data_IF_685616246708
#
_entry.id   IF_685616246708
#
_cell.length_a   1.000
_cell.length_b   1.000
_cell.length_c   1.000
_cell.angle_alpha   90.00
_cell.angle_beta   90.00
_cell.angle_gamma   90.00
#
_symmetry.space_group_name_H-M   'P 1'
#
loop_
_entity.id
_entity.type
_entity.pdbx_description
1 polymer ?
#
# COMPACT_ATOMS: atom_id res chain seq x y z
N UNK A 1 -31.52 -1.65 31.95
CA UNK A 1 -31.70 -2.40 30.69
C UNK A 1 -30.89 -1.48 29.62
N UNK A 2 -31.05 -0.11 29.83
CA UNK A 2 -30.17 0.54 28.37
C UNK A 2 -28.73 0.38 28.76
N UNK A 3 -27.90 0.44 30.21
CA UNK A 3 -26.99 0.28 30.40
C UNK A 3 -26.45 -1.40 29.48
N UNK A 4 -27.11 -2.20 29.44
CA UNK A 4 -26.51 -3.53 29.48
C UNK A 4 -26.85 -3.86 27.56
N UNK A 5 -27.89 -3.15 27.45
CA UNK A 5 -27.79 -3.28 25.46
C UNK A 5 -27.17 -2.15 24.98
N UNK A 6 -26.27 -1.03 25.67
CA UNK A 6 -25.11 -0.67 24.85
C UNK A 6 -24.23 -1.61 24.98
N UNK A 7 -23.87 -1.85 26.19
CA UNK A 7 -22.63 -2.63 26.34
C UNK A 7 -22.53 -4.21 25.22
N UNK A 8 -24.13 -4.83 24.72
CA UNK A 8 -24.37 -5.70 24.21
C UNK A 8 -23.78 -5.37 22.79
N UNK A 9 -24.52 -4.07 22.27
CA UNK A 9 -24.02 -3.11 21.08
C UNK A 9 -22.60 -3.09 21.17
N UNK A 10 -21.80 -2.46 21.75
CA UNK A 10 -20.71 -2.24 21.76
C UNK A 10 -19.43 -3.53 21.68
N UNK A 11 -19.81 -4.54 22.13
CA UNK A 11 -19.32 -6.06 22.08
C UNK A 11 -19.92 -6.14 20.76
N UNK A 12 -20.64 -6.33 20.36
CA UNK A 12 -21.10 -6.53 18.86
C UNK A 12 -20.25 -5.79 17.68
N UNK A 13 -20.16 -4.69 17.82
CA UNK A 13 -19.12 -3.77 16.99
C UNK A 13 -17.94 -4.32 17.36
N UNK A 14 -17.21 -4.10 18.38
CA UNK A 14 -15.97 -4.77 18.88
C UNK A 14 -15.90 -5.98 17.93
N UNK A 15 -16.69 -7.21 18.26
CA UNK A 15 -16.68 -8.17 17.69
C UNK A 15 -16.28 -8.13 15.98
N UNK A 16 -17.54 -7.41 15.19
CA UNK A 16 -17.71 -7.09 14.01
C UNK A 16 -16.50 -6.35 13.21
N UNK A 17 -16.10 -5.28 13.56
CA UNK A 17 -14.43 -4.71 13.20
C UNK A 17 -13.04 -5.46 13.38
N UNK A 18 -13.15 -6.96 14.63
CA UNK A 18 -12.19 -7.25 15.15
C UNK A 18 -12.23 -8.74 13.93
N UNK A 19 -13.66 -9.13 13.55
CA UNK A 19 -13.61 -10.38 13.11
C UNK A 19 -12.70 -10.62 12.52
N UNK A 20 -11.78 -11.20 11.87
CA UNK A 20 -10.71 -11.83 10.68
C UNK A 20 -11.99 -12.05 9.30
N UNK A 21 -11.39 -11.50 8.12
CA UNK A 21 -11.80 -11.94 6.91
C UNK A 21 -10.76 -12.70 6.15
N UNK A 22 -11.07 -13.53 5.21
CA UNK A 22 -10.53 -14.12 4.13
C UNK A 22 -9.95 -13.27 3.58
N UNK A 23 -9.28 -12.11 3.51
CA UNK A 23 -8.63 -11.20 2.83
C UNK A 23 -7.56 -12.24 2.13
N UNK A 24 -7.88 -11.73 0.11
CA UNK A 24 -7.19 -11.98 -0.54
C UNK A 24 -6.57 -10.87 -1.49
N UNK A 25 -4.95 -10.96 -1.92
CA UNK A 25 -4.82 -9.43 -2.49
C UNK A 25 -4.95 -9.99 -3.92
N UNK A 26 -5.39 -11.13 -4.17
CA UNK A 26 -5.46 -11.87 -5.67
C UNK A 26 -7.10 -11.24 -5.84
N UNK A 27 -8.17 -11.04 -5.23
CA UNK A 27 -9.30 -11.30 -5.70
C UNK A 27 -10.25 -9.69 -5.70
N UNK A 28 -9.16 -8.82 -6.30
CA UNK A 28 -9.62 -7.61 -6.44
C UNK A 28 -10.19 -7.42 -7.68
N UNK A 29 -10.84 -6.36 -7.83
CA UNK A 29 -11.55 -5.59 -9.69
C UNK A 29 -10.58 -4.35 -9.98
N UNK A 30 -10.19 -5.07 -11.04
CA UNK A 30 -8.86 -4.14 -11.61
C UNK A 30 -9.18 -2.82 -11.53
N UNK A 31 -10.39 -2.65 -12.33
CA UNK A 31 -10.84 -0.86 -12.20
C UNK A 31 -10.81 0.12 -11.09
N UNK A 32 -11.91 -1.06 -10.36
CA UNK A 32 -11.83 -0.35 -8.82
C UNK A 32 -10.16 -0.07 -7.91
N UNK A 33 -9.18 -1.14 -8.14
CA UNK A 33 -7.65 -0.92 -7.69
C UNK A 33 -7.28 0.46 -8.50
N UNK A 34 -7.46 0.74 -10.15
CA UNK A 34 -6.61 1.66 -10.65
C UNK A 34 -7.57 2.97 -10.17
N UNK A 35 -8.68 2.55 -10.00
CA UNK A 35 -9.37 4.07 -9.74
C UNK A 35 -8.83 4.83 -8.14
N UNK A 36 -8.94 3.70 -7.38
CA UNK A 36 -8.53 4.00 -5.85
C UNK A 36 -7.28 4.71 -5.83
N UNK A 37 -6.18 3.74 -6.33
CA UNK A 37 -4.90 3.95 -6.75
C UNK A 37 -4.55 6.01 -7.16
N UNK A 38 -4.93 5.64 -8.40
CA UNK A 38 -5.03 7.14 -9.13
C UNK A 38 -5.40 8.15 -8.24
N UNK A 39 -6.69 8.31 -7.35
CA UNK A 39 -7.24 8.97 -6.51
C UNK A 39 -6.30 9.34 -5.06
N UNK A 40 -5.33 8.13 -4.49
CA UNK A 40 -4.03 7.76 -3.60
C UNK A 40 -3.14 9.04 -4.04
N UNK A 41 -2.53 8.71 -5.37
CA UNK A 41 -1.58 9.21 -6.00
C UNK A 41 -1.69 10.99 -5.89
N UNK A 42 -2.98 11.23 -6.27
CA UNK A 42 -3.62 12.79 -6.72
C UNK A 42 -3.61 13.33 -4.77
N UNK A 43 -4.36 12.56 -3.80
CA UNK A 43 -4.47 12.95 -2.63
C UNK A 43 -2.84 13.15 -2.43
N UNK A 44 -2.27 12.44 -2.13
CA UNK A 44 -0.75 12.48 -1.71
C UNK A 44 0.13 13.85 -2.48
N UNK A 45 -0.09 14.15 -3.32
CA UNK A 45 0.35 14.96 -4.38
C UNK A 45 -0.22 16.07 -3.96
N UNK A 46 -1.53 16.39 -3.35
CA UNK A 46 -2.37 17.68 -3.05
C UNK A 46 -2.46 17.72 -1.51
N UNK A 47 -1.60 16.71 -0.69
CA UNK A 47 -1.23 16.83 0.36
C UNK A 47 -2.77 16.27 1.29
N UNK A 48 -4.30 16.18 0.62
CA UNK A 48 -4.95 15.62 1.03
C UNK A 48 -5.16 14.34 2.11
N UNK A 49 -4.01 14.32 3.24
CA UNK A 49 -3.94 13.05 3.95
C UNK A 49 -4.85 12.52 4.45
N UNK A 50 -5.98 12.74 4.91
CA UNK A 50 -7.41 12.66 5.73
C UNK A 50 -8.17 11.68 4.20
N UNK A 51 -8.42 11.63 3.08
CA UNK A 51 -8.69 11.79 1.71
C UNK A 51 -7.97 10.41 1.42
N UNK A 52 -6.34 10.65 1.51
CA UNK A 52 -5.32 9.54 0.97
C UNK A 52 -5.73 8.56 2.13
N UNK A 53 -5.65 8.81 3.19
CA UNK A 53 -5.79 7.81 4.50
C UNK A 53 -7.45 6.69 4.01
N UNK A 54 -8.33 7.87 4.14
CA UNK A 54 -9.72 7.00 3.58
C UNK A 54 -9.78 6.09 2.26
N UNK A 55 -9.05 6.50 0.84
CA UNK A 55 -8.60 5.56 0.13
C UNK A 55 -7.74 4.74 0.27
N UNK A 56 -6.49 4.56 1.16
CA UNK A 56 -6.04 3.23 1.68
C UNK A 56 -6.68 2.21 2.29
N UNK A 57 -7.85 2.73 3.79
CA UNK A 57 -8.80 2.31 4.24
C UNK A 57 -9.43 1.47 2.92
N UNK A 58 -10.08 2.50 2.36
CA UNK A 58 -10.94 1.73 1.59
C UNK A 58 -10.31 0.43 0.35
N UNK A 59 -9.46 0.61 -0.26
CA UNK A 59 -8.81 -0.29 -1.03
C UNK A 59 -8.22 -1.26 -0.26
N UNK A 60 -8.03 -1.60 1.15
CA UNK A 60 -7.76 -2.83 1.93
C UNK A 60 -8.78 -3.04 2.12
N UNK A 61 -10.42 -2.24 2.70
CA UNK A 61 -11.36 -2.93 3.01
C UNK A 61 -12.55 -3.79 1.75
N UNK A 62 -12.06 -3.02 0.74
CA UNK A 62 -13.22 -3.36 -0.35
C UNK A 62 -12.47 -4.65 -1.05
N UNK A 63 -11.28 -4.07 -1.51
CA UNK A 63 -10.37 -4.96 -2.82
C UNK A 63 -9.73 -6.31 -2.17
N UNK A 64 -8.93 -6.18 -1.24
CA UNK A 64 -7.91 -6.60 -0.08
C UNK A 64 -8.98 -7.73 0.62
N UNK A 65 -10.17 -7.55 0.90
CA UNK A 65 -11.33 -7.35 1.87
C UNK A 65 -11.06 -7.95 3.47
N UNK A 66 -9.90 -7.24 3.65
CA UNK A 66 -9.61 -7.13 4.94
C UNK A 66 -10.51 -7.16 6.24
N UNK A 67 -10.77 -7.22 7.73
CA UNK A 67 -11.64 -6.46 8.60
C UNK A 67 -11.25 -4.88 8.33
N UNK A 68 -12.23 -3.83 9.28
CA UNK A 68 -12.22 -2.64 9.36
C UNK A 68 -11.42 -2.36 10.55
N UNK A 69 -10.50 -3.19 11.13
CA UNK A 69 -9.30 -2.98 11.96
C UNK A 69 -8.25 -2.89 11.34
N UNK A 70 -7.88 -4.58 10.36
CA UNK A 70 -7.05 -4.55 9.90
C UNK A 70 -6.58 -3.65 8.73
N UNK A 71 -7.22 -3.17 8.01
CA UNK A 71 -8.04 -2.00 7.07
C UNK A 71 -7.21 -0.56 7.92
N UNK A 72 -7.76 -0.33 8.64
CA UNK A 72 -7.19 0.91 9.81
C UNK A 72 -5.77 0.57 10.02
N UNK A 73 -5.28 -0.62 10.08
CA UNK A 73 -3.85 -0.70 10.41
C UNK A 73 -2.81 -0.61 9.37
N UNK A 74 -3.61 -1.17 8.11
CA UNK A 74 -2.96 -1.14 7.21
C UNK A 74 -2.51 0.46 6.62
N UNK A 75 -3.74 0.95 6.38
CA UNK A 75 -3.92 2.82 6.29
C UNK A 75 -2.83 3.55 7.32
N UNK A 76 -3.14 3.27 8.64
CA UNK A 76 -1.95 3.76 9.47
C UNK A 76 -0.60 3.27 9.31
N UNK A 77 -0.47 2.23 8.88
CA UNK A 77 1.13 2.05 8.61
C UNK A 77 1.75 2.65 7.87
N UNK A 78 0.81 2.77 6.23
CA UNK A 78 1.16 3.27 5.04
C UNK A 78 1.71 4.61 5.12
N UNK A 79 0.33 5.68 5.81
CA UNK A 79 0.75 6.62 6.44
C UNK A 79 1.78 7.42 7.27
N UNK A 80 2.14 6.31 7.91
CA UNK A 80 3.48 6.80 9.30
C UNK A 80 4.65 6.32 8.15
N UNK A 81 5.14 5.20 7.33
CA UNK A 81 5.70 5.33 5.89
C UNK A 81 6.04 6.05 5.64
N UNK A 82 4.91 6.83 5.04
CA UNK A 82 5.00 8.10 3.91
C UNK A 82 5.74 9.44 4.68
N UNK A 83 5.01 9.58 6.37
CA UNK A 83 5.13 11.08 6.65
C UNK A 83 6.75 10.75 7.34
N UNK A 84 6.99 9.41 7.29
CA UNK A 84 9.02 9.32 7.51
C UNK A 84 9.48 9.58 6.80
N UNK A 85 9.29 8.90 5.26
CA UNK A 85 9.82 9.50 4.11
C UNK A 85 9.90 10.62 3.32
N UNK A 86 8.89 11.40 3.92
CA UNK A 86 8.74 12.86 3.39
C UNK A 86 9.74 13.94 3.27
N UNK A 87 10.63 14.21 4.59
CA UNK A 87 11.71 14.68 5.17
C UNK A 87 12.82 14.43 4.34
N UNK A 88 13.14 13.27 3.84
CA UNK A 88 14.19 12.63 4.14
C UNK A 88 15.13 13.09 2.72
N UNK A 89 16.61 13.31 2.72
CA UNK A 89 17.30 13.91 1.69
C UNK A 89 18.18 12.93 1.25
N UNK A 90 18.79 11.85 1.77
CA UNK A 90 19.43 10.68 1.40
C UNK A 90 18.92 8.88 1.76
N UNK A 91 19.30 8.05 1.23
CA UNK A 91 19.20 7.15 1.46
C UNK A 91 19.38 6.50 2.56
N UNK A 92 20.24 6.79 3.19
CA UNK A 92 20.38 6.43 4.60
C UNK A 92 19.02 6.60 5.40
N UNK A 93 18.71 8.61 5.58
CA UNK A 93 17.89 8.93 5.91
C UNK A 93 16.24 8.21 5.71
N UNK A 94 16.13 8.01 4.46
CA UNK A 94 15.18 7.20 4.08
C UNK A 94 14.61 5.74 4.67
N UNK A 95 15.54 5.34 5.47
CA UNK A 95 16.00 4.20 6.17
C UNK A 95 14.32 4.32 7.38
N UNK A 96 14.08 5.50 7.61
CA UNK A 96 13.44 5.72 8.82
C UNK A 96 12.17 5.52 8.17
N UNK A 97 11.33 5.29 6.98
CA UNK A 97 10.42 4.84 6.87
C UNK A 97 10.44 3.19 7.01
N UNK A 98 11.53 2.21 6.98
CA UNK A 98 11.69 1.28 6.52
C UNK A 98 10.67 0.34 7.44
N UNK A 99 10.26 0.76 9.11
CA UNK A 99 9.86 -0.03 10.09
C UNK A 99 8.18 -0.15 9.75
N UNK A 100 7.86 1.42 9.43
CA UNK A 100 6.50 1.28 9.14
C UNK A 100 6.01 0.63 7.58
N UNK A 101 6.80 0.26 6.69
CA UNK A 101 6.67 -0.24 6.02
C UNK A 101 6.49 -1.87 5.82
N UNK A 102 7.48 -2.38 6.84
CA UNK A 102 7.31 -3.90 7.38
C UNK A 102 6.35 -3.88 8.00
N UNK A 103 5.79 -3.25 8.82
CA UNK A 103 4.70 -3.49 9.77
C UNK A 103 3.46 -3.34 8.29
N UNK A 104 3.18 -2.78 6.94
CA UNK A 104 2.52 -2.40 6.41
C UNK A 104 2.46 -3.74 5.52
N UNK A 105 3.39 -3.84 5.25
CA UNK A 105 3.33 -5.35 4.56
C UNK A 105 3.48 -6.78 4.97
N UNK A 106 3.72 -6.62 6.71
CA UNK A 106 3.41 -7.34 7.52
C UNK A 106 2.09 -8.18 7.35
N UNK A 107 1.40 -6.92 7.68
CA UNK A 107 -0.32 -6.62 7.42
C UNK A 107 -0.99 -7.75 6.13
N UNK A 108 -0.49 -7.35 5.03
CA UNK A 108 -0.68 -7.56 3.93
C UNK A 108 -0.52 -8.75 3.15
N UNK A 109 0.93 -9.73 4.00
CA UNK A 109 1.31 -11.23 4.21
C UNK A 109 0.03 -11.76 4.44
N UNK A 110 -1.07 -11.69 5.22
CA UNK A 110 -1.21 -12.27 5.48
C UNK A 110 -3.16 -12.68 4.95
N UNK A 111 -2.91 -11.97 3.65
CA UNK A 111 -4.04 -12.44 3.08
C UNK A 111 -3.22 -12.82 1.45
N UNK A 112 -2.52 -12.76 1.20
CA UNK A 112 -1.91 -13.93 0.37
C UNK A 112 -1.18 -15.36 1.22
N UNK A 113 -1.94 -16.24 0.44
CA UNK A 113 -1.73 -17.73 0.83
C UNK A 113 0.08 -18.33 1.06
N UNK A 114 0.32 -18.82 2.06
CA UNK A 114 1.54 -19.08 2.33
C UNK A 114 2.93 -17.91 2.75
N UNK A 115 1.91 -16.36 2.51
CA UNK A 115 2.59 -14.91 2.78
C UNK A 115 3.71 -14.83 1.57
N UNK A 116 4.74 -14.20 2.05
CA UNK A 116 5.57 -13.73 1.16
C UNK A 116 6.89 -12.72 1.88
N UNK A 117 8.22 -12.53 1.66
CA UNK A 117 9.22 -12.21 2.06
C UNK A 117 8.86 -10.49 2.44
N UNK A 118 8.31 -10.34 3.76
CA UNK A 118 7.84 -9.26 4.19
C UNK A 118 9.20 -7.80 3.93
N UNK A 119 10.35 -8.68 4.68
CA UNK A 119 11.52 -7.61 4.37
C UNK A 119 11.93 -7.08 3.17
N UNK A 120 12.27 -8.10 2.33
CA UNK A 120 12.45 -7.73 0.85
C UNK A 120 11.16 -7.01 0.32
N UNK A 121 10.10 -7.01 -0.06
CA UNK A 121 9.15 -5.95 -0.28
C UNK A 121 8.84 -4.77 0.53
N UNK A 122 9.50 -4.49 1.46
CA UNK A 122 9.56 -2.93 2.11
C UNK A 122 10.60 -2.39 1.90
N UNK A 123 11.50 -3.23 1.68
CA UNK A 123 13.18 -2.86 1.12
C UNK A 123 13.04 -2.03 0.14
N UNK A 124 12.52 -3.29 -1.46
CA UNK A 124 12.61 -2.62 -2.94
C UNK A 124 11.20 -1.47 -2.71
N UNK A 125 10.40 -1.63 -2.29
CA UNK A 125 9.20 -0.35 -2.36
C UNK A 125 10.11 1.24 -1.38
N UNK A 126 10.83 1.16 -0.41
CA UNK A 126 11.49 2.00 -0.82
C UNK A 126 12.57 2.43 -1.46
N UNK A 127 13.14 1.03 -1.72
CA UNK A 127 14.11 1.19 -2.85
C UNK A 127 13.52 2.19 -4.07
N UNK A 128 12.55 2.04 -4.64
CA UNK A 128 11.92 2.59 -5.79
C UNK A 128 11.33 4.26 -5.26
N UNK A 129 10.62 4.46 -4.35
CA UNK A 129 10.92 5.68 -3.63
C UNK A 129 12.11 6.64 -3.90
N UNK A 130 12.74 6.12 -3.22
CA UNK A 130 14.25 6.75 -3.28
C UNK A 130 14.76 7.03 -4.77
N UNK A 131 14.74 6.34 -5.67
CA UNK A 131 15.21 5.82 -6.76
C UNK A 131 14.54 7.08 -7.56
N UNK A 132 12.88 7.22 -7.26
CA UNK A 132 12.61 8.35 -8.16
C UNK A 132 13.62 9.81 -7.84
N UNK A 133 13.79 10.16 -6.32
CA UNK A 133 14.31 11.20 -5.98
C UNK A 133 15.45 11.60 -6.08
N UNK A 134 15.93 10.47 -7.00
CA UNK A 134 17.58 10.45 -7.77
C UNK A 134 17.53 10.42 -8.86
N UNK A 135 16.44 10.80 -9.52
CA UNK A 135 15.99 11.03 -10.76
C UNK A 135 16.37 9.75 -11.92
N UNK A 136 16.62 8.73 -11.35
CA UNK A 136 16.84 7.44 -12.11
C UNK A 136 15.51 7.09 -13.00
N UNK A 137 15.79 6.93 -14.27
CA UNK A 137 14.75 6.76 -15.25
C UNK A 137 13.64 5.52 -14.96
N UNK A 138 12.49 5.87 -15.21
CA UNK A 138 11.04 5.41 -14.92
C UNK A 138 11.39 3.77 -15.36
N UNK A 139 12.23 3.41 -17.20
CA UNK A 139 11.63 1.96 -16.90
C UNK A 139 12.77 1.39 -15.79
N UNK A 140 14.08 1.96 -15.14
CA UNK A 140 14.89 1.33 -14.74
C UNK A 140 14.17 1.21 -12.93
N UNK A 141 13.48 2.14 -12.32
CA UNK A 141 12.64 1.92 -11.12
C UNK A 141 11.59 1.27 -11.00
N UNK A 142 10.88 1.19 -12.39
CA UNK A 142 9.39 0.59 -12.77
C UNK A 142 9.97 -1.14 -12.65
N UNK A 143 11.01 -1.97 -13.02
CA UNK A 143 11.81 -2.93 -12.60
C UNK A 143 11.38 -3.47 -11.05
N UNK A 144 11.94 -2.53 -10.32
CA UNK A 144 11.90 -2.42 -9.04
C UNK A 144 10.13 -2.21 -8.39
N UNK A 145 9.56 -1.61 -8.56
CA UNK A 145 8.18 -1.50 -9.03
C UNK A 145 7.32 -3.16 -8.94
N UNK A 146 7.68 -3.59 -10.60
CA UNK A 146 7.51 -4.71 -10.83
C UNK A 146 7.74 -6.00 -9.77
N UNK A 147 8.65 -5.77 -9.14
CA UNK A 147 9.58 -6.91 -7.62
C UNK A 147 8.93 -6.85 -7.07
N UNK A 148 8.30 -5.50 -6.29
CA UNK A 148 7.16 -5.42 -5.04
C UNK A 148 5.88 -6.35 -5.72
N UNK A 149 5.76 -5.88 -6.64
CA UNK A 149 4.20 -6.98 -7.10
C UNK A 149 4.62 -8.44 -7.28
N UNK A 150 5.63 -8.48 -7.82
CA UNK A 150 5.74 -10.20 -7.78
C UNK A 150 5.73 -10.67 -6.62
N UNK A 151 6.46 -10.71 -5.27
CA UNK A 151 6.95 -10.87 -4.14
C UNK A 151 5.52 -11.00 -3.73
N UNK A 152 4.30 -9.36 -3.44
CA UNK A 152 2.82 -10.07 -2.88
C UNK A 152 2.26 -10.61 -3.36
N UNK A 153 2.46 -10.65 -4.96
CA UNK A 153 1.42 -11.86 -5.48
C UNK A 153 1.92 -12.83 -5.49
N UNK A 154 3.23 -13.39 -5.15
CA UNK A 154 3.63 -15.29 -4.96
C UNK A 154 4.13 -15.10 -6.51
N UNK A 155 4.64 -14.23 -7.89
CA UNK A 155 5.01 -14.52 -8.46
C UNK A 155 6.51 -14.40 -9.31
N UNK A 156 6.96 -14.97 -10.36
CA UNK A 156 8.15 -14.70 -10.55
C UNK A 156 8.69 -13.42 -10.89
N UNK A 157 10.11 -12.97 -10.47
CA UNK A 157 10.39 -11.42 -10.37
C UNK A 157 10.46 -11.03 -11.59
N UNK A 158 10.81 -11.91 -13.17
CA UNK A 158 10.70 -11.68 -14.32
C UNK A 158 9.26 -11.88 -15.27
N UNK A 159 8.43 -11.96 -14.20
CA UNK A 159 6.92 -11.50 -14.98
C UNK A 159 6.70 -11.10 -16.27
N UNK A 160 6.90 -11.20 -17.40
CA UNK A 160 6.72 -10.29 -18.58
C UNK A 160 5.03 -9.12 -18.43
N UNK A 161 4.68 -9.83 -17.47
CA UNK A 161 3.31 -8.77 -17.55
C UNK A 161 3.01 -7.65 -16.39
N UNK A 162 4.06 -8.24 -15.38
CA UNK A 162 4.56 -7.47 -13.91
C UNK A 162 5.26 -6.50 -14.22
N UNK A 163 6.31 -6.68 -15.08
CA UNK A 163 7.10 -6.11 -15.36
C UNK A 163 7.00 -4.80 -16.41
N UNK A 164 5.92 -5.39 -17.80
CA UNK A 164 4.77 -4.54 -18.07
C UNK A 164 4.18 -3.35 -17.22
N UNK A 165 3.90 -3.71 -16.45
CA UNK A 165 2.99 -3.07 -15.40
C UNK A 165 3.40 -2.13 -14.73
N UNK A 166 4.21 -2.48 -14.16
CA UNK A 166 5.44 -1.72 -13.03
C UNK A 166 6.21 -0.85 -13.73
N UNK A 167 6.94 -1.36 -14.86
CA UNK A 167 7.19 -0.05 -15.96
C UNK A 167 6.40 1.01 -16.52
N UNK A 168 5.13 0.69 -16.61
CA UNK A 168 4.12 1.21 -17.13
C UNK A 168 3.81 2.36 -15.69
N UNK A 169 3.23 1.86 -15.00
CA UNK A 169 3.27 2.63 -13.57
C UNK A 169 4.47 3.49 -13.58
N UNK A 170 5.47 3.84 -13.45
CA UNK A 170 6.74 4.00 -13.53
C UNK A 170 6.88 5.79 -14.81
N UNK A 171 6.31 5.10 -15.72
CA UNK A 171 6.58 5.97 -16.81
C UNK A 171 5.05 6.71 -16.83
N UNK A 172 4.02 6.90 -15.86
CA UNK A 172 2.79 7.52 -16.05
C UNK A 172 3.22 8.26 -14.68
N UNK A 173 3.97 7.84 -13.88
CA UNK A 173 4.05 8.77 -12.39
C UNK A 173 5.15 9.63 -13.16
N UNK A 174 6.37 9.32 -14.28
CA UNK A 174 7.31 10.31 -14.78
C UNK A 174 6.35 11.79 -15.64
N UNK A 175 5.60 11.36 -16.34
CA UNK A 175 4.70 11.87 -17.47
C UNK A 175 3.81 12.64 -16.66
N UNK A 176 3.73 12.62 -15.79
CA UNK A 176 2.62 13.36 -14.25
C UNK A 176 4.11 14.57 -14.17
N UNK A 177 4.89 13.96 -13.52
CA UNK A 177 5.94 14.88 -12.78
C UNK A 177 6.06 15.85 -14.08
N UNK A 178 6.17 15.50 -14.74
CA UNK A 178 7.25 16.55 -16.08
C UNK A 178 5.66 17.65 -16.40
N UNK A 179 4.54 17.30 -16.65
CA UNK A 179 3.28 18.33 -17.03
C UNK A 179 2.53 18.77 -15.85
N UNK A 180 3.00 18.57 -14.76
CA UNK A 180 2.51 19.63 -13.43
C UNK A 180 0.99 19.71 -13.29
N UNK A 181 0.23 18.72 -13.76
CA UNK A 181 -1.11 18.93 -13.41
C UNK A 181 -1.50 17.58 -12.44
#
# INVERSE_FOLDING_TARGET
MVCLALALVLVAIGAHVSWPRNADLRAFDPGEIARLETAMWRDYYDKRYAALFYHLYELSRTQFGFSPLDSLRIALAAARAAKAFQPTRSREAANAALPALVTYYRLLASATPGGFDVEEAARLELDWWQARREAVGPAQYGVTVARVAAITYGKHPDDPSLVMSGVGCAEAMAWRDARGR
#
